data_IF_066021799891
#
_entry.id   IF_066021799891
#
_cell.length_a   1.000
_cell.length_b   1.000
_cell.length_c   1.000
_cell.angle_alpha   90.00
_cell.angle_beta   90.00
_cell.angle_gamma   90.00
#
_symmetry.space_group_name_H-M   'P 1'
#
loop_
_entity.id
_entity.type
_entity.pdbx_description
1 polymer ?
#
# COMPACT_ATOMS: atom_id res chain seq x y z
N UNK A 1 4.75 17.74 6.24
CA UNK A 1 4.61 16.52 5.52
C UNK A 1 3.19 17.05 4.55
N UNK A 2 2.27 17.95 4.77
CA UNK A 2 1.14 18.85 3.69
C UNK A 2 2.43 18.74 2.62
N UNK A 3 3.90 19.73 2.50
CA UNK A 3 4.66 20.31 1.52
C UNK A 3 5.27 18.89 0.96
N UNK A 4 5.46 18.07 1.80
CA UNK A 4 6.35 16.22 0.91
C UNK A 4 4.80 15.85 0.09
N UNK A 5 3.53 15.52 0.84
CA UNK A 5 2.42 15.09 -0.31
C UNK A 5 2.44 15.85 -1.68
N UNK A 6 2.73 17.42 -1.52
CA UNK A 6 1.99 17.93 -2.32
C UNK A 6 3.37 17.93 -3.57
N UNK A 7 5.08 17.83 -3.34
CA UNK A 7 5.36 17.25 -3.63
C UNK A 7 6.02 16.20 -4.68
N UNK A 8 4.85 15.01 -3.63
CA UNK A 8 4.62 13.95 -4.75
C UNK A 8 3.60 13.87 -5.58
N UNK A 9 2.61 14.58 -5.14
CA UNK A 9 2.04 15.35 -6.54
C UNK A 9 2.49 15.85 -7.64
N UNK A 10 3.51 16.54 -7.66
CA UNK A 10 4.49 17.10 -8.73
C UNK A 10 5.49 16.09 -8.92
N UNK A 11 5.11 15.41 -8.73
CA UNK A 11 6.72 14.10 -8.89
C UNK A 11 8.24 14.62 -8.39
N UNK A 12 8.12 14.82 -7.50
CA UNK A 12 9.41 15.05 -7.11
C UNK A 12 10.21 14.09 -6.13
N UNK A 13 10.92 13.32 -6.88
CA UNK A 13 11.93 12.90 -6.69
C UNK A 13 12.17 11.96 -4.83
N UNK A 14 12.15 13.54 -4.15
CA UNK A 14 12.85 12.84 -2.59
C UNK A 14 11.52 13.15 -1.97
N UNK A 15 10.28 13.82 -2.53
CA UNK A 15 9.16 13.36 -1.90
C UNK A 15 8.72 12.37 -1.63
N UNK A 16 8.76 11.57 -2.97
CA UNK A 16 8.28 10.25 -3.56
C UNK A 16 9.06 9.37 -2.41
N UNK A 17 10.12 9.50 -2.62
CA UNK A 17 11.03 8.54 -1.55
C UNK A 17 10.60 8.62 -0.03
N UNK A 18 10.57 10.38 0.36
CA UNK A 18 10.07 9.86 2.19
C UNK A 18 8.74 9.75 1.99
N UNK A 19 7.75 9.61 1.41
CA UNK A 19 6.66 9.04 1.35
C UNK A 19 6.94 7.65 0.99
N UNK A 20 7.22 7.12 0.38
CA UNK A 20 7.40 5.56 0.37
C UNK A 20 7.95 5.09 2.18
N UNK A 21 9.28 5.74 2.54
CA UNK A 21 9.39 5.68 3.52
C UNK A 21 9.14 5.68 4.99
N UNK A 22 8.03 6.83 4.55
CA UNK A 22 6.64 6.94 5.70
C UNK A 22 5.57 5.95 5.69
N UNK A 23 5.19 5.23 4.34
CA UNK A 23 4.11 4.09 4.29
C UNK A 23 4.97 2.98 4.96
N UNK A 24 6.46 2.52 4.86
CA UNK A 24 7.20 1.45 5.06
C UNK A 24 7.12 1.68 6.60
N UNK A 25 7.32 2.68 7.52
CA UNK A 25 7.51 2.67 8.81
C UNK A 25 6.11 2.49 10.02
N UNK A 26 6.34 1.64 11.02
CA UNK A 26 5.84 1.22 11.88
C UNK A 26 5.22 1.81 13.07
N UNK A 27 5.84 3.55 13.34
CA UNK A 27 5.84 4.01 14.33
C UNK A 27 4.54 4.57 14.75
N UNK A 28 3.98 4.85 15.86
CA UNK A 28 2.53 5.69 15.53
C UNK A 28 3.17 7.34 15.90
N UNK A 29 2.22 7.61 15.10
CA UNK A 29 2.55 9.26 14.78
C UNK A 29 1.06 9.67 15.20
N UNK A 30 0.94 11.32 15.59
CA UNK A 30 -0.19 12.15 15.54
C UNK A 30 -0.80 12.30 14.61
N UNK A 31 -2.05 11.85 14.23
CA UNK A 31 -2.58 12.09 12.82
C UNK A 31 -1.93 11.04 11.62
N UNK A 32 -1.29 10.22 12.52
CA UNK A 32 -0.56 9.13 11.52
C UNK A 32 -1.61 8.66 10.01
N UNK A 33 -2.65 7.83 10.53
CA UNK A 33 -3.74 7.13 9.93
C UNK A 33 -4.10 8.07 8.36
N UNK A 34 -4.46 9.79 9.02
CA UNK A 34 -4.77 10.39 8.08
C UNK A 34 -3.45 11.08 6.85
N UNK A 35 -2.36 11.42 7.81
CA UNK A 35 -1.33 11.46 6.87
C UNK A 35 -0.77 10.41 5.72
N UNK A 36 -0.66 9.26 6.29
CA UNK A 36 -0.35 7.55 5.84
C UNK A 36 -1.61 7.86 4.40
N UNK A 37 -2.53 8.17 4.64
CA UNK A 37 -3.84 8.06 3.56
C UNK A 37 -3.73 8.50 2.81
N UNK A 38 -3.54 9.95 3.52
CA UNK A 38 -3.35 10.70 2.03
C UNK A 38 -1.85 11.10 1.20
N UNK A 39 -1.01 10.34 1.93
CA UNK A 39 0.43 10.17 1.73
C UNK A 39 0.07 8.90 0.16
N UNK A 40 -0.53 7.99 0.59
CA UNK A 40 -0.96 6.32 -0.30
C UNK A 40 -1.89 7.18 -1.45
N UNK A 41 -2.53 7.99 -1.20
CA UNK A 41 -3.40 9.06 -2.06
C UNK A 41 -2.31 9.31 -3.57
N UNK A 42 -1.58 10.28 -2.98
CA UNK A 42 -0.76 10.92 -3.76
C UNK A 42 0.42 10.04 -4.49
N UNK A 43 0.94 8.88 -4.07
CA UNK A 43 2.11 8.00 -4.61
C UNK A 43 0.91 7.30 -5.46
N UNK A 44 -0.26 7.02 -5.49
CA UNK A 44 -0.84 6.37 -6.77
C UNK A 44 -1.34 7.45 -7.72
N UNK A 45 -0.84 8.71 -7.67
CA UNK A 45 -0.87 9.21 -8.82
C UNK A 45 0.48 9.77 -9.58
N UNK A 46 1.57 8.93 -8.20
CA UNK A 46 3.02 9.79 -9.08
C UNK A 46 3.38 8.72 -10.25
N UNK A 47 4.38 9.42 -10.38
CA UNK A 47 5.12 8.72 -11.26
C UNK A 47 6.64 7.36 -10.74
N UNK A 48 6.04 6.35 -10.19
CA UNK A 48 6.75 5.53 -9.33
C UNK A 48 7.67 4.72 -10.33
N UNK A 49 8.77 4.37 -10.19
CA UNK A 49 9.70 3.80 -10.91
C UNK A 49 9.25 2.07 -10.18
N UNK A 50 10.00 0.54 -10.92
CA UNK A 50 9.84 -0.48 -10.79
C UNK A 50 10.51 -0.31 -9.03
N UNK A 51 11.43 -0.05 -8.86
CA UNK A 51 11.94 -0.39 -7.40
C UNK A 51 10.96 0.15 -6.23
N UNK A 52 10.46 1.11 -6.44
CA UNK A 52 9.36 2.17 -5.70
C UNK A 52 8.64 1.33 -5.80
N UNK A 53 7.63 0.63 -6.35
CA UNK A 53 6.50 0.05 -6.54
C UNK A 53 6.63 -1.24 -5.97
N UNK A 54 7.77 -2.20 -6.25
CA UNK A 54 8.68 -3.59 -5.43
C UNK A 54 9.01 -2.95 -4.13
N UNK A 55 8.61 -2.11 -3.65
CA UNK A 55 8.82 -1.73 -1.81
C UNK A 55 7.91 -1.72 -1.37
N UNK A 56 6.69 -0.83 -2.40
CA UNK A 56 5.39 -0.69 -1.57
C UNK A 56 4.50 -2.36 -1.31
N UNK A 57 4.83 -3.42 -2.53
CA UNK A 57 4.16 -4.36 -3.08
C UNK A 57 4.66 -5.54 -2.13
N UNK A 58 5.70 -5.14 -1.20
CA UNK A 58 6.26 -5.75 0.04
C UNK A 58 5.64 -5.59 0.95
N UNK A 59 5.62 -4.19 1.25
CA UNK A 59 5.40 -3.38 2.32
C UNK A 59 3.41 -3.68 2.73
N UNK A 60 3.21 -3.86 1.57
CA UNK A 60 1.26 -3.90 1.86
C UNK A 60 0.94 -5.09 1.58
N UNK A 61 1.73 -6.58 0.97
CA UNK A 61 1.41 -7.39 1.38
C UNK A 61 1.56 -8.38 2.67
N UNK A 62 2.97 -7.92 2.77
CA UNK A 62 3.24 -8.46 4.35
C UNK A 62 2.08 -7.87 5.14
N UNK A 63 1.75 -6.43 5.36
CA UNK A 63 0.79 -5.95 6.13
C UNK A 63 -0.64 -7.11 6.08
N UNK A 64 -1.21 -7.17 4.82
CA UNK A 64 -2.24 -8.04 4.74
C UNK A 64 -2.19 -9.81 5.24
N UNK A 65 -0.66 -10.10 4.51
CA UNK A 65 -0.32 -11.37 5.05
C UNK A 65 -0.39 -11.30 6.63
N UNK A 66 0.33 -10.49 7.77
CA UNK A 66 0.42 -10.38 8.80
C UNK A 66 -1.11 -10.05 9.92
N UNK A 67 -2.21 -10.23 8.92
CA UNK A 67 -3.50 -9.98 9.56
C UNK A 67 -3.66 -7.98 9.63
N UNK A 68 -2.11 -7.42 10.40
CA UNK A 68 -2.48 -6.43 10.67
C UNK A 68 -3.03 -5.20 9.42
N UNK A 69 -4.18 -5.16 9.86
CA UNK A 69 -5.01 -4.23 9.34
C UNK A 69 -5.17 -2.98 10.03
N UNK A 70 -3.84 -1.92 9.59
CA UNK A 70 -4.45 -0.64 10.01
C UNK A 70 -5.13 0.16 9.21
N UNK A 71 -5.75 1.48 9.61
CA UNK A 71 -6.93 2.61 9.45
C UNK A 71 -6.61 2.87 7.48
N UNK A 72 -5.62 2.68 7.62
CA UNK A 72 -5.10 3.77 6.50
C UNK A 72 -5.24 2.38 5.24
N UNK A 73 -5.56 0.96 5.59
CA UNK A 73 -4.95 0.10 4.64
C UNK A 73 -6.16 0.36 3.23
N UNK A 74 -7.59 1.12 3.45
CA UNK A 74 -8.27 1.19 2.43
C UNK A 74 -7.78 2.17 1.49
N UNK A 75 -6.72 2.90 1.68
CA UNK A 75 -5.94 3.33 0.43
C UNK A 75 -4.61 3.09 -0.16
N UNK A 76 -3.81 1.80 1.02
CA UNK A 76 -2.72 1.04 0.62
C UNK A 76 -3.15 -0.05 -0.46
N UNK A 77 -4.86 -0.16 -0.32
CA UNK A 77 -4.99 -1.40 -0.93
C UNK A 77 -5.55 -0.88 -2.57
N UNK A 78 -5.72 0.74 -2.55
CA UNK A 78 -6.10 0.98 -3.41
C UNK A 78 -4.66 1.41 -4.37
N UNK A 79 -3.85 1.82 -3.80
CA UNK A 79 -1.90 2.15 -4.23
C UNK A 79 -2.11 0.50 -5.16
N UNK A 80 -1.99 -0.27 -4.15
CA UNK A 80 -1.53 -1.73 -4.63
C UNK A 80 -1.98 -2.26 -5.74
N UNK A 81 -3.40 -2.23 -6.11
CA UNK A 81 -4.15 -1.69 -7.00
C UNK A 81 -3.72 -1.22 -8.27
N UNK A 82 -3.07 -0.09 -7.71
CA UNK A 82 -2.63 0.28 -9.30
C UNK A 82 -1.20 0.28 -9.33
N UNK A 83 -0.18 -0.60 -8.33
CA UNK A 83 1.50 -0.75 -8.96
C UNK A 83 1.30 -2.08 -9.06
N UNK A 84 -0.08 -2.79 -9.05
CA UNK A 84 0.19 -4.82 -8.92
C UNK A 84 0.48 -5.19 -8.07
N UNK A 85 -0.06 -6.19 -7.69
CA UNK A 85 0.47 -7.40 -6.85
C UNK A 85 1.99 -7.79 -7.07
N UNK A 86 1.98 -8.17 -8.52
CA UNK A 86 2.96 -8.84 -8.93
C UNK A 86 3.51 -9.95 -8.23
N UNK A 87 4.96 -10.05 -8.12
CA UNK A 87 5.53 -11.48 -7.63
C UNK A 87 5.37 -12.07 -6.55
N UNK A 88 4.27 -11.02 -5.44
CA UNK A 88 3.64 -10.95 -4.32
C UNK A 88 2.84 -12.22 -3.88
N UNK A 89 1.61 -12.57 -4.87
CA UNK A 89 0.67 -13.21 -5.16
C UNK A 89 0.53 -14.57 -4.68
N UNK A 90 1.90 -15.71 -4.72
CA UNK A 90 1.53 -16.73 -4.46
C UNK A 90 1.84 -16.83 -2.97
N UNK A 91 2.88 -15.62 -2.27
CA UNK A 91 3.10 -15.48 -1.25
C UNK A 91 1.58 -15.05 0.08
N UNK A 92 1.00 -14.10 -0.78
CA UNK A 92 -0.29 -13.48 -0.69
C UNK A 92 -1.20 -14.42 -0.03
N UNK A 93 -1.60 -15.08 -1.41
CA UNK A 93 -2.53 -16.24 -1.30
C UNK A 93 -2.31 -17.72 -0.69
N UNK A 94 -1.24 -17.68 -0.73
CA UNK A 94 -0.66 -18.68 0.69
C UNK A 94 -0.60 -18.50 2.51
N UNK A 95 -0.28 -17.46 2.56
CA UNK A 95 -0.13 -16.98 3.61
C UNK A 95 -1.48 -16.00 4.60
N UNK A 96 -2.40 -15.62 3.73
CA UNK A 96 -3.32 -14.61 4.03
C UNK A 96 -4.19 -14.93 4.83
N UNK A 97 -4.42 -14.56 6.55
CA UNK A 97 -5.08 -15.44 7.14
C UNK A 97 -6.60 -15.30 7.11
N UNK A 98 -7.02 -16.23 6.61
CA UNK A 98 -8.17 -17.04 6.28
C UNK A 98 -9.54 -16.65 7.10
N UNK A 99 -9.26 -16.46 7.94
CA UNK A 99 -10.35 -16.25 9.85
C UNK A 99 -9.87 -14.81 9.68
N UNK A 100 -9.26 -14.04 9.57
CA UNK A 100 -9.57 -11.96 9.49
C UNK A 100 -10.41 -11.93 8.22
N UNK A 101 -11.96 -11.71 8.49
CA UNK A 101 -12.14 -11.02 7.74
C UNK A 101 -11.87 -9.72 6.81
N UNK A 102 -11.27 -8.87 7.33
CA UNK A 102 -10.65 -7.44 7.18
C UNK A 102 -9.76 -8.03 5.78
N UNK A 103 -8.97 -8.40 6.67
CA UNK A 103 -7.95 -9.06 5.35
C UNK A 103 -8.56 -9.91 4.16
N UNK A 104 -9.12 -11.02 4.35
CA UNK A 104 -10.12 -11.63 3.22
C UNK A 104 -10.84 -10.38 2.24
N UNK A 105 -11.08 -9.51 3.18
CA UNK A 105 -11.87 -8.13 2.38
C UNK A 105 -11.17 -7.60 1.27
N UNK A 106 -10.04 -7.51 1.58
CA UNK A 106 -8.84 -6.84 0.56
C UNK A 106 -8.18 -7.95 -0.29
N UNK A 107 -7.83 -9.06 0.30
CA UNK A 107 -7.35 -9.84 -0.22
C UNK A 107 -8.49 -10.02 -1.81
N UNK A 108 -10.02 -10.43 -1.60
CA UNK A 108 -10.60 -10.46 -2.57
C UNK A 108 -10.65 -9.22 -3.48
N UNK A 109 -10.80 -8.03 -3.01
CA UNK A 109 -10.48 -7.27 -3.83
C UNK A 109 -9.27 -7.01 -4.89
N UNK A 110 -8.49 -7.75 -4.21
CA UNK A 110 -6.97 -7.73 -5.22
C UNK A 110 -7.60 -8.84 -6.32
N UNK A 111 -7.77 -9.39 -5.91
CA UNK A 111 -8.08 -11.01 -6.81
C UNK A 111 -9.12 -10.56 -7.71
N UNK A 112 -10.54 -10.17 -7.40
CA UNK A 112 -11.05 -9.26 -8.58
C UNK A 112 -10.42 -8.65 -9.42
N UNK A 113 -9.39 -7.49 -9.13
CA UNK A 113 -8.92 -6.41 -9.74
C UNK A 113 -7.71 -7.51 -10.83
N UNK A 114 -7.37 -8.44 -10.57
CA UNK A 114 -6.53 -8.98 -11.59
C UNK A 114 -7.10 -10.16 -11.96
N UNK A 115 -8.42 -10.29 -12.01
CA UNK A 115 -8.92 -11.47 -12.92
C UNK A 115 -9.06 -12.83 -12.46
N UNK A 116 -8.31 -12.76 -11.48
CA UNK A 116 -8.50 -14.27 -10.41
C UNK A 116 -9.80 -15.04 -10.24
N UNK A 117 -10.08 -16.31 -10.36
CA UNK A 117 -11.14 -16.31 -9.86
C UNK A 117 -10.98 -16.61 -8.43
N UNK A 118 -12.10 -15.99 -7.40
CA UNK A 118 -12.23 -15.77 -6.39
C UNK A 118 -12.58 -16.49 -5.38
#
# INVERSE_FOLDING_TARGET
>A
MDEVIQGIEENDVACIALGIDFAEEDARFPFGATLKSNTARALRRSNLTEVQKSRLRERISTMLVSGVIPREMREYVKLLRTVGVGEHWPRLDREIPRDNPYAMRYYKTLRATEGLSV
#
